data_IF_477107243915
#
_entry.id   IF_477107243915
#
_cell.length_a   1.000
_cell.length_b   1.000
_cell.length_c   1.000
_cell.angle_alpha   90.00
_cell.angle_beta   90.00
_cell.angle_gamma   90.00
#
_symmetry.space_group_name_H-M   'P 1'
#
loop_
_entity.id
_entity.type
_entity.pdbx_description
1 polymer ?
#
# COMPACT_ATOMS: atom_id res chain seq x y z
N UNK A 1 -49.54 -16.66 -51.49
CA UNK A 1 -47.88 -17.00 -51.34
C UNK A 1 -47.34 -15.92 -51.01
N UNK A 2 -47.02 -14.59 -51.65
CA UNK A 2 -46.23 -13.59 -51.38
C UNK A 2 -46.45 -13.36 -49.51
N UNK A 3 -47.53 -13.60 -48.38
CA UNK A 3 -47.49 -13.08 -47.38
C UNK A 3 -46.31 -14.02 -46.65
N UNK A 4 -46.48 -15.25 -47.15
CA UNK A 4 -45.25 -16.48 -46.56
C UNK A 4 -44.11 -15.48 -46.63
N UNK A 5 -43.69 -15.38 -47.73
CA UNK A 5 -42.64 -14.96 -48.31
C UNK A 5 -42.15 -13.79 -47.27
N UNK A 6 -42.74 -12.52 -47.21
CA UNK A 6 -42.70 -11.77 -46.49
C UNK A 6 -42.35 -11.74 -44.90
N UNK A 7 -43.64 -12.58 -44.34
CA UNK A 7 -43.11 -12.96 -42.86
C UNK A 7 -41.67 -14.29 -42.45
N UNK A 8 -41.37 -14.54 -43.55
CA UNK A 8 -40.19 -15.22 -43.54
C UNK A 8 -38.73 -14.58 -43.43
N UNK A 9 -39.10 -13.68 -44.57
CA UNK A 9 -37.82 -12.28 -44.94
C UNK A 9 -37.65 -11.33 -42.59
N UNK A 10 -39.19 -11.11 -42.65
CA UNK A 10 -39.24 -10.06 -41.70
C UNK A 10 -38.35 -11.13 -40.51
N UNK A 11 -38.78 -12.71 -40.52
CA UNK A 11 -38.35 -13.32 -38.79
C UNK A 11 -36.84 -13.37 -39.59
N UNK A 12 -35.94 -13.51 -40.67
CA UNK A 12 -34.97 -13.69 -40.61
C UNK A 12 -34.03 -12.47 -40.19
N UNK A 13 -34.68 -11.32 -40.17
CA UNK A 13 -34.01 -9.99 -40.06
C UNK A 13 -34.51 -10.09 -39.02
N UNK A 14 -34.88 -10.36 -38.09
CA UNK A 14 -35.38 -10.29 -36.65
C UNK A 14 -34.30 -11.12 -35.85
N UNK A 15 -34.45 -12.25 -36.31
CA UNK A 15 -33.20 -13.55 -35.89
C UNK A 15 -31.59 -12.79 -36.07
N UNK A 16 -31.54 -12.03 -37.01
CA UNK A 16 -30.05 -11.98 -37.14
C UNK A 16 -29.63 -10.22 -36.69
N UNK A 17 -30.96 -9.60 -35.95
CA UNK A 17 -31.01 -8.11 -35.21
C UNK A 17 -30.50 -8.89 -33.76
N UNK A 18 -31.13 -9.70 -33.40
CA UNK A 18 -31.35 -10.50 -32.41
C UNK A 18 -29.62 -11.32 -31.68
N UNK A 19 -28.95 -11.95 -33.05
CA UNK A 19 -27.48 -12.43 -32.62
C UNK A 19 -26.46 -11.07 -33.01
N UNK A 20 -27.04 -10.37 -33.59
CA UNK A 20 -25.83 -8.90 -33.24
C UNK A 20 -26.21 -8.30 -32.41
N UNK A 21 -27.22 -8.31 -31.36
CA UNK A 21 -27.56 -7.76 -30.20
C UNK A 21 -26.77 -8.47 -28.70
N UNK A 22 -26.99 -9.89 -29.21
CA UNK A 22 -26.65 -10.93 -28.12
C UNK A 22 -25.06 -10.57 -28.38
N UNK A 23 -24.54 -10.39 -29.56
CA UNK A 23 -22.93 -10.50 -29.76
C UNK A 23 -22.61 -9.11 -29.41
N UNK A 24 -22.98 -7.78 -29.91
CA UNK A 24 -22.73 -6.59 -29.03
C UNK A 24 -22.90 -6.86 -27.43
N UNK A 25 -23.65 -6.77 -26.47
CA UNK A 25 -23.92 -7.05 -25.30
C UNK A 25 -22.98 -7.97 -24.79
N UNK A 26 -22.54 -9.21 -25.41
CA UNK A 26 -21.45 -10.14 -24.42
C UNK A 26 -19.92 -9.45 -24.98
N UNK A 27 -19.60 -8.95 -25.81
CA UNK A 27 -18.50 -7.88 -25.85
C UNK A 27 -18.07 -7.25 -24.91
N UNK A 28 -19.56 -6.63 -24.78
CA UNK A 28 -19.64 -4.87 -23.71
C UNK A 28 -19.10 -5.85 -22.36
N UNK A 29 -20.35 -6.58 -22.04
CA UNK A 29 -20.24 -7.51 -20.93
C UNK A 29 -18.35 -7.68 -20.96
N UNK A 30 -17.67 -8.03 -21.44
CA UNK A 30 -16.61 -8.87 -21.77
C UNK A 30 -15.24 -7.74 -21.16
N UNK A 31 -15.75 -6.50 -22.00
CA UNK A 31 -15.00 -5.69 -22.03
C UNK A 31 -14.85 -4.93 -19.86
N UNK A 32 -16.21 -4.56 -19.75
CA UNK A 32 -16.61 -4.24 -18.61
C UNK A 32 -15.63 -4.95 -17.78
N UNK A 33 -15.45 -6.61 -17.62
CA UNK A 33 -15.04 -6.98 -16.90
C UNK A 33 -13.44 -7.12 -16.81
N UNK A 34 -13.27 -6.84 -18.07
CA UNK A 34 -11.63 -6.69 -18.32
C UNK A 34 -10.82 -5.33 -17.35
N UNK A 35 -11.95 -4.08 -17.45
CA UNK A 35 -11.91 -3.23 -16.97
C UNK A 35 -11.88 -2.62 -15.72
N UNK A 36 -12.68 -3.85 -15.03
CA UNK A 36 -13.08 -3.64 -13.41
C UNK A 36 -11.74 -4.65 -13.07
N UNK A 37 -11.25 -5.42 -13.64
CA UNK A 37 -10.15 -6.23 -13.50
C UNK A 37 -8.67 -5.13 -13.37
N UNK A 38 -8.65 -4.49 -14.49
CA UNK A 38 -7.53 -3.17 -14.43
C UNK A 38 -7.74 -2.10 -13.66
N UNK A 39 -8.42 -2.00 -13.55
CA UNK A 39 -9.14 -0.89 -12.52
C UNK A 39 -8.78 -1.01 -10.90
N UNK A 40 -8.91 -2.43 -10.72
CA UNK A 40 -8.34 -3.34 -9.10
C UNK A 40 -7.22 -3.62 -9.30
N UNK A 41 -6.65 -3.83 -10.09
CA UNK A 41 -5.47 -3.71 -10.32
C UNK A 41 -4.41 -2.39 -10.05
N UNK A 42 -4.86 -1.56 -10.38
CA UNK A 42 -4.77 -0.20 -10.73
C UNK A 42 -4.78 0.61 -8.77
N UNK A 43 -5.74 0.11 -8.35
CA UNK A 43 -5.60 1.28 -6.86
C UNK A 43 -5.34 0.09 -6.06
N UNK A 44 -5.33 -1.16 -6.43
CA UNK A 44 -4.25 -1.92 -5.57
C UNK A 44 -2.46 -1.42 -5.65
N UNK A 45 -2.22 -0.94 -6.82
CA UNK A 45 -0.99 -0.72 -6.62
C UNK A 45 -0.76 0.73 -5.88
N UNK A 46 -1.36 1.87 -6.38
CA UNK A 46 -1.71 3.06 -5.80
C UNK A 46 -1.96 2.98 -4.24
N UNK A 47 -2.99 1.98 -3.92
CA UNK A 47 -2.85 1.71 -2.38
C UNK A 47 -1.56 1.56 -1.91
N UNK A 48 -0.70 0.39 -2.06
CA UNK A 48 0.76 0.26 -1.81
C UNK A 48 1.45 1.16 -1.73
N UNK A 49 1.66 2.15 -3.62
CA UNK A 49 2.54 2.92 -2.98
C UNK A 49 2.31 3.98 -2.14
N UNK A 50 1.00 4.44 -1.99
CA UNK A 50 0.55 5.23 -0.80
C UNK A 50 1.21 4.71 0.64
N UNK A 51 1.09 3.64 0.78
CA UNK A 51 1.41 2.98 2.10
C UNK A 51 2.93 2.65 2.24
N UNK A 52 3.57 3.12 1.08
CA UNK A 52 4.65 3.10 1.43
C UNK A 52 5.39 4.61 1.42
N UNK A 53 4.98 5.43 0.51
CA UNK A 53 5.59 6.51 0.82
C UNK A 53 5.02 7.14 2.77
N UNK A 54 3.63 6.86 2.89
CA UNK A 54 3.93 7.29 4.79
C UNK A 54 4.20 6.14 5.54
N UNK A 55 4.61 5.10 5.10
CA UNK A 55 5.96 4.30 6.09
C UNK A 55 7.33 5.13 6.06
N UNK A 56 7.42 5.75 4.82
CA UNK A 56 8.66 6.26 4.27
C UNK A 56 8.90 7.84 5.02
N UNK A 57 8.16 8.54 5.28
CA UNK A 57 7.87 10.01 6.38
C UNK A 57 8.21 9.19 7.63
N UNK A 58 7.39 7.95 8.23
CA UNK A 58 7.42 8.04 9.65
C UNK A 58 8.57 7.31 9.86
N UNK A 59 9.59 6.35 9.11
CA UNK A 59 10.23 5.81 9.15
C UNK A 59 12.05 7.29 9.47
N UNK A 60 11.68 8.24 8.76
CA UNK A 60 12.43 9.43 8.57
C UNK A 60 12.87 10.09 9.75
N UNK A 61 11.60 9.47 11.28
CA UNK A 61 12.06 10.09 12.88
C UNK A 61 12.87 9.50 13.13
N UNK A 62 14.02 9.92 13.58
CA UNK A 62 15.70 9.34 14.50
C UNK A 62 15.28 9.78 15.73
N UNK A 63 15.48 8.71 17.01
CA UNK A 63 15.74 8.52 17.95
C UNK A 63 16.65 8.18 18.43
N UNK A 64 17.83 9.33 19.30
CA UNK A 64 19.15 9.25 19.18
C UNK A 64 19.08 8.86 20.97
N UNK A 65 20.22 8.54 21.80
CA UNK A 65 20.47 8.74 23.25
C UNK A 65 22.19 9.08 23.36
N UNK A 66 22.23 10.24 24.12
CA UNK A 66 23.27 10.85 24.30
C UNK A 66 23.41 10.74 26.08
N UNK A 67 24.65 10.40 26.32
CA UNK A 67 24.99 10.77 27.81
C UNK A 67 26.14 11.29 27.99
N UNK A 68 26.35 12.40 28.80
CA UNK A 68 27.21 13.78 29.17
C UNK A 68 27.45 13.28 30.72
N UNK A 69 28.80 12.91 31.03
CA UNK A 69 29.51 13.21 31.79
C UNK A 69 29.13 14.66 32.56
N UNK A 70 28.89 14.54 34.32
CA UNK A 70 28.65 15.63 34.75
C UNK A 70 29.68 16.27 35.01
N UNK A 71 30.55 17.87 35.01
CA UNK A 71 31.63 18.62 35.46
C UNK A 71 31.71 18.86 36.95
N UNK A 72 30.31 18.11 38.02
CA UNK A 72 30.29 18.18 39.20
C UNK A 72 31.01 17.18 40.18
N UNK A 73 30.63 15.96 39.57
CA UNK A 73 31.20 14.70 40.16
C UNK A 73 31.34 13.76 38.69
N UNK A 74 32.56 13.08 39.24
CA UNK A 74 33.47 11.97 38.30
C UNK A 74 32.09 10.82 38.91
N UNK A 75 31.85 10.43 37.36
CA UNK A 75 30.99 8.86 37.50
C UNK A 75 29.02 9.24 37.34
N UNK A 76 29.07 10.69 37.85
CA UNK A 76 27.22 10.82 37.40
C UNK A 76 27.41 11.48 35.69
N UNK A 77 26.70 10.67 35.27
CA UNK A 77 25.81 10.75 33.77
C UNK A 77 24.59 11.29 33.96
N UNK A 78 24.22 12.41 32.47
CA UNK A 78 22.64 12.66 32.90
C UNK A 78 22.75 12.16 31.16
N UNK A 79 21.74 11.24 31.31
CA UNK A 79 21.10 10.32 29.93
C UNK A 79 20.24 11.64 29.09
N UNK A 80 20.04 12.02 28.11
CA UNK A 80 19.18 12.64 26.92
C UNK A 80 18.50 11.61 26.37
N UNK A 81 17.48 11.77 25.49
CA UNK A 81 16.68 11.80 24.89
C UNK A 81 16.46 12.57 23.40
N UNK A 82 17.04 12.42 22.04
CA UNK A 82 17.32 13.40 21.49
C UNK A 82 15.82 12.80 20.25
N UNK A 83 14.99 14.00 19.72
CA UNK A 83 14.19 13.21 19.16
C UNK A 83 14.41 14.22 17.74
N UNK A 84 15.02 13.64 16.33
CA UNK A 84 14.76 14.50 15.19
C UNK A 84 13.91 14.08 14.30
N UNK A 85 13.24 15.16 13.52
CA UNK A 85 12.60 15.28 12.83
C UNK A 85 13.24 15.67 11.51
N UNK A 86 14.12 15.08 10.31
CA UNK A 86 14.75 15.26 9.25
C UNK A 86 13.44 15.72 8.25
N UNK A 87 12.04 15.26 8.27
CA UNK A 87 11.15 15.28 7.20
C UNK A 87 11.07 16.53 7.25
N UNK A 88 10.47 17.01 5.54
CA UNK A 88 9.82 18.33 4.94
C UNK A 88 8.47 18.85 6.02
N UNK A 89 8.40 17.99 6.66
CA UNK A 89 6.55 18.16 7.69
C UNK A 89 6.86 17.58 8.53
N UNK A 90 5.83 18.90 9.63
CA UNK A 90 5.47 18.23 11.13
C UNK A 90 4.96 17.18 11.11
N UNK A 91 5.61 17.17 12.78
CA UNK A 91 4.84 16.19 13.39
C UNK A 91 3.94 16.34 14.79
N UNK A 92 2.85 16.01 14.94
CA UNK A 92 2.32 16.05 16.27
C UNK A 92 1.65 15.10 17.47
N UNK A 93 1.63 15.83 18.40
CA UNK A 93 0.81 14.56 19.77
C UNK A 93 2.12 13.99 19.95
N UNK A 94 3.28 14.59 20.06
CA UNK A 94 4.77 13.64 20.10
C UNK A 94 4.61 13.15 21.58
N UNK A 95 4.74 12.18 22.15
CA UNK A 95 5.13 11.71 23.26
C UNK A 95 5.66 10.33 23.06
N UNK A 96 7.11 10.23 24.55
CA UNK A 96 7.62 9.07 24.85
C UNK A 96 7.24 8.49 25.93
N UNK A 97 7.54 6.72 26.15
CA UNK A 97 8.07 6.30 27.14
C UNK A 97 9.31 5.77 27.52
N UNK A 98 9.46 5.48 28.31
CA UNK A 98 11.15 4.55 28.88
C UNK A 98 10.41 3.95 29.97
N UNK A 99 11.08 2.55 29.85
CA UNK A 99 10.44 1.37 30.52
C UNK A 99 8.96 1.11 31.12
N UNK A 100 8.27 1.64 30.11
CA UNK A 100 6.43 1.86 29.72
C UNK A 100 5.86 2.91 30.56
N UNK A 101 6.97 4.05 31.30
CA UNK A 101 6.75 5.26 31.84
C UNK A 101 6.78 6.48 31.21
N UNK A 102 5.76 7.15 31.21
CA UNK A 102 6.14 8.47 30.63
C UNK A 102 7.55 9.26 30.81
N UNK A 103 7.91 9.29 29.58
CA UNK A 103 9.16 10.55 29.46
C UNK A 103 8.83 12.18 29.75
N UNK A 104 9.04 12.51 30.93
CA UNK A 104 8.54 14.05 31.11
C UNK A 104 8.51 14.91 30.25
N UNK A 105 7.81 16.09 29.78
CA UNK A 105 8.42 16.85 29.31
C UNK A 105 8.15 16.70 27.38
N UNK A 106 8.09 15.89 26.93
CA UNK A 106 8.00 14.75 26.00
C UNK A 106 6.26 14.90 25.67
N UNK A 107 6.19 16.23 25.09
CA UNK A 107 4.89 16.77 24.11
C UNK A 107 4.35 17.63 23.54
N UNK A 108 2.93 17.63 22.75
CA UNK A 108 3.31 18.81 21.77
C UNK A 108 3.70 18.52 19.98
N UNK A 109 4.53 19.25 19.64
CA UNK A 109 4.35 19.19 18.06
C UNK A 109 6.37 19.35 17.82
N UNK A 110 6.92 18.69 16.47
CA UNK A 110 7.87 18.50 16.54
C UNK A 110 8.01 19.30 15.09
N UNK A 111 8.47 20.70 14.71
CA UNK A 111 8.97 20.69 13.37
C UNK A 111 9.82 20.35 12.44
N UNK A 112 9.47 20.06 11.19
CA UNK A 112 10.21 20.06 10.19
C UNK A 112 11.31 20.30 10.41
N UNK A 113 13.04 19.47 9.88
CA UNK A 113 14.34 20.18 10.41
C UNK A 113 14.73 20.00 11.70
N UNK A 114 13.84 19.31 13.23
CA UNK A 114 14.22 19.99 14.30
C UNK A 114 14.32 18.77 14.63
N UNK A 115 14.95 19.25 16.31
CA UNK A 115 15.70 18.02 17.46
C UNK A 115 15.20 18.82 18.57
N UNK A 116 14.61 18.18 19.52
CA UNK A 116 14.00 18.44 20.61
C UNK A 116 14.71 17.28 21.39
N UNK A 117 15.45 17.58 22.53
CA UNK A 117 16.12 16.81 23.81
C UNK A 117 15.73 16.90 25.00
N UNK A 118 15.05 15.70 25.73
CA UNK A 118 14.63 15.37 26.61
C UNK A 118 15.44 14.76 28.03
N UNK A 119 15.30 14.91 28.96
CA UNK A 119 16.33 14.22 29.87
C UNK A 119 15.80 13.25 30.06
N UNK A 120 16.44 11.93 29.93
CA UNK A 120 16.00 10.50 30.60
C UNK A 120 15.90 10.49 31.86
N UNK A 121 15.33 9.02 32.88
CA UNK A 121 15.93 8.90 34.28
C UNK A 121 17.22 8.08 33.59
N UNK A 122 17.92 7.95 34.93
CA UNK A 122 19.16 6.87 34.91
C UNK A 122 18.63 5.78 34.71
N UNK A 123 19.34 4.79 33.94
CA UNK A 123 18.66 3.21 32.97
C UNK A 123 19.04 2.44 34.61
N UNK A 124 18.28 1.17 34.97
CA UNK A 124 18.55 0.22 35.75
C UNK A 124 20.27 -0.24 35.85
N UNK A 125 20.04 -0.51 36.71
CA UNK A 125 21.43 -1.09 36.97
C UNK A 125 21.43 -2.60 36.80
N UNK A 126 22.89 -2.32 35.76
CA UNK A 126 23.11 -3.60 34.74
C UNK A 126 23.02 -3.30 33.55
N UNK A 127 21.90 -2.25 33.07
CA UNK A 127 21.43 -2.21 31.59
C UNK A 127 22.40 -1.37 30.46
N UNK A 128 23.75 -1.94 29.77
CA UNK A 128 24.87 -0.94 29.20
C UNK A 128 23.94 0.60 28.57
N UNK A 129 24.99 1.49 28.38
CA UNK A 129 24.59 2.67 28.17
C UNK A 129 23.88 2.42 27.07
N UNK A 130 24.39 1.45 25.90
CA UNK A 130 23.86 1.48 24.43
C UNK A 130 22.31 0.85 24.21
N UNK A 131 21.81 0.15 25.27
CA UNK A 131 20.43 -1.08 24.97
C UNK A 131 19.84 0.30 25.58
N UNK A 132 19.94 1.73 26.20
CA UNK A 132 18.93 2.63 26.92
C UNK A 132 17.75 2.46 25.62
N UNK A 133 17.81 2.80 24.58
CA UNK A 133 17.03 2.94 23.46
C UNK A 133 15.93 1.79 23.22
N UNK A 134 16.84 0.71 23.03
CA UNK A 134 15.40 -0.35 23.18
C UNK A 134 14.54 -0.45 24.48
N UNK A 135 14.65 0.33 25.49
CA UNK A 135 13.20 0.61 26.33
C UNK A 135 12.67 2.08 26.18
N UNK A 136 13.13 2.54 24.80
CA UNK A 136 12.43 3.88 24.50
C UNK A 136 11.38 3.67 23.11
N UNK A 137 10.08 3.75 23.85
CA UNK A 137 8.92 4.33 22.67
C UNK A 137 8.66 5.33 22.75
N UNK A 138 8.39 6.28 21.29
CA UNK A 138 8.07 7.16 20.93
C UNK A 138 6.84 7.24 19.88
N UNK A 139 6.00 8.14 20.56
CA UNK A 139 4.33 7.88 19.48
C UNK A 139 4.37 9.61 18.88
N UNK A 140 3.56 9.57 18.12
CA UNK A 140 3.59 10.64 16.95
C UNK A 140 2.44 10.59 16.02
N UNK A 141 2.15 11.78 15.29
CA UNK A 141 1.13 11.84 14.65
C UNK A 141 1.57 12.20 13.49
N UNK A 142 1.98 11.99 12.25
CA UNK A 142 2.12 12.72 11.15
C UNK A 142 1.57 13.45 10.51
N UNK A 143 1.78 14.72 9.37
CA UNK A 143 0.87 15.35 8.60
C UNK A 143 -0.28 14.90 7.95
N UNK A 144 -0.19 13.52 7.84
CA UNK A 144 -1.74 12.70 7.34
C UNK A 144 -2.68 12.89 8.22
N UNK A 145 -1.92 12.68 9.37
CA UNK A 145 -2.87 12.85 10.61
C UNK A 145 -2.71 11.01 10.97
N UNK A 146 -1.73 10.35 11.02
CA UNK A 146 -1.45 9.29 11.25
C UNK A 146 -1.14 8.98 12.29
N UNK A 147 -1.41 8.14 13.78
CA UNK A 147 -0.75 7.75 14.32
C UNK A 147 -0.06 6.65 14.26
N UNK A 148 1.13 7.18 14.60
CA UNK A 148 2.99 5.79 14.70
C UNK A 148 3.19 5.65 16.13
N UNK A 149 3.91 4.20 16.27
CA UNK A 149 4.65 3.97 17.45
C UNK A 149 5.90 3.54 16.84
N UNK A 150 6.63 3.86 17.10
CA UNK A 150 8.52 3.89 17.01
C UNK A 150 9.22 3.26 18.14
N UNK A 151 10.25 2.35 17.91
CA UNK A 151 11.20 1.87 19.12
C UNK A 151 12.51 2.46 18.57
N UNK A 152 13.16 2.61 19.90
CA UNK A 152 14.68 2.75 19.53
C UNK A 152 15.61 1.86 18.98
N UNK A 153 14.80 0.43 18.27
CA UNK A 153 15.29 0.14 17.53
C UNK A 153 15.14 0.20 15.98
N UNK A 154 14.13 1.51 16.06
CA UNK A 154 13.72 2.01 14.31
C UNK A 154 12.62 1.22 14.03
N UNK A 155 11.71 0.11 14.40
CA UNK A 155 10.62 -0.23 14.62
C UNK A 155 9.57 0.31 14.32
N UNK A 156 8.61 0.11 13.64
CA UNK A 156 7.58 1.46 13.19
C UNK A 156 6.58 0.25 13.80
N UNK A 157 5.05 1.04 14.19
CA UNK A 157 3.70 0.29 14.04
C UNK A 157 2.55 1.40 13.71
N UNK A 158 1.79 1.46 12.71
CA UNK A 158 0.30 1.98 12.76
C UNK A 158 -0.03 1.87 14.04
N UNK A 159 -1.15 3.18 14.34
CA UNK A 159 -1.93 3.09 15.16
C UNK A 159 -3.53 3.11 14.36
N UNK A 160 -4.49 2.58 14.38
CA UNK A 160 -5.81 2.09 14.19
C UNK A 160 -6.54 2.88 15.25
N UNK A 161 -6.89 3.55 15.40
CA UNK A 161 -8.36 4.49 16.12
C UNK A 161 -9.36 3.14 16.25
N UNK A 162 -10.06 2.72 17.03
CA UNK A 162 -10.85 1.63 17.54
C UNK A 162 -12.27 2.03 17.58
N UNK A 163 -13.46 1.60 17.50
CA UNK A 163 -14.87 2.68 18.12
C UNK A 163 -14.88 2.70 19.34
N UNK A 164 -13.82 2.33 20.09
CA UNK A 164 -14.19 2.51 21.62
C UNK A 164 -13.53 3.67 22.23
N UNK A 165 -12.76 4.38 21.29
CA UNK A 165 -11.30 5.23 21.46
C UNK A 165 -9.88 4.74 21.42
N UNK A 166 -9.59 3.32 21.45
CA UNK A 166 -8.44 2.81 21.90
C UNK A 166 -7.58 2.49 20.62
N UNK A 167 -5.89 3.23 20.95
CA UNK A 167 -5.63 3.09 19.74
C UNK A 167 -4.98 1.48 19.84
N UNK A 168 -5.24 0.79 18.43
CA UNK A 168 -4.75 -0.69 18.29
C UNK A 168 -3.29 -0.66 17.00
N UNK A 169 -2.27 -1.22 17.59
CA UNK A 169 -1.25 -1.00 16.82
C UNK A 169 -1.46 -2.17 16.28
N UNK A 170 -1.20 -2.01 14.56
CA UNK A 170 -0.85 -2.75 13.54
C UNK A 170 0.58 -3.97 14.03
N UNK A 171 0.78 -4.59 12.67
CA UNK A 171 2.76 -5.29 13.06
C UNK A 171 3.15 -4.58 13.19
N UNK A 172 4.71 -5.04 13.76
CA UNK A 172 5.84 -4.31 13.72
C UNK A 172 6.28 -4.07 12.18
N UNK A 173 6.41 -2.84 11.33
CA UNK A 173 7.06 -2.77 9.77
C UNK A 173 8.13 -2.56 10.50
N UNK A 174 9.17 -2.43 9.46
CA UNK A 174 10.78 -2.16 8.96
C UNK A 174 11.14 -1.03 8.60
N UNK A 175 11.76 -0.35 8.94
CA UNK A 175 11.86 1.41 8.71
C UNK A 175 12.21 1.02 6.88
N UNK A 176 11.88 1.93 6.35
CA UNK A 176 11.99 2.17 4.96
C UNK A 176 13.58 2.75 4.92
N UNK A 177 13.47 3.36 5.43
CA UNK A 177 15.37 4.50 5.54
C UNK A 177 15.69 3.68 7.02
N UNK A 178 16.88 3.11 7.15
CA UNK A 178 17.31 2.87 8.07
C UNK A 178 18.00 4.24 9.14
N UNK A 179 17.77 4.39 10.04
CA UNK A 179 18.26 5.72 10.81
C UNK A 179 20.04 5.49 10.50
N UNK A 180 20.41 6.61 10.61
CA UNK A 180 21.98 6.57 10.40
C UNK A 180 22.50 5.80 11.57
N UNK A 181 23.44 4.92 11.06
CA UNK A 181 24.01 3.54 11.58
C UNK A 181 25.03 4.13 12.70
N UNK A 182 24.38 4.55 13.98
CA UNK A 182 24.63 4.51 15.80
C UNK A 182 24.33 3.21 16.43
N UNK A 183 23.50 2.33 15.73
CA UNK A 183 23.17 0.73 16.33
C UNK A 183 23.33 -0.42 15.38
N UNK A 184 24.18 -0.64 15.03
CA UNK A 184 24.44 -1.68 14.01
C UNK A 184 24.28 -3.25 14.85
N UNK A 185 23.09 -3.44 15.27
CA UNK A 185 22.70 -5.03 15.07
C UNK A 185 22.33 -5.67 13.98
N UNK A 186 22.72 -7.07 13.47
CA UNK A 186 22.61 -7.87 12.47
C UNK A 186 20.51 -8.22 12.55
N UNK A 187 20.08 -7.49 11.81
CA UNK A 187 18.41 -8.08 11.67
C UNK A 187 18.96 -9.35 10.31
N UNK A 188 18.78 -10.74 10.62
CA UNK A 188 18.03 -11.81 9.90
C UNK A 188 17.13 -10.95 8.30
N UNK A 189 17.63 -11.17 7.39
CA UNK A 189 17.15 -11.50 5.83
C UNK A 189 16.90 -12.26 5.62
N UNK A 190 15.14 -12.57 5.38
CA UNK A 190 14.73 -13.44 4.94
C UNK A 190 14.25 -13.25 3.53
N UNK A 191 14.73 -13.34 2.31
CA UNK A 191 14.42 -13.37 1.37
C UNK A 191 13.07 -13.48 0.18
N UNK A 192 12.38 -12.90 -0.50
CA UNK A 192 11.52 -13.59 -1.52
C UNK A 192 10.71 -12.60 -2.49
N UNK A 193 11.95 -12.85 -3.56
CA UNK A 193 11.86 -12.21 -4.92
C UNK A 193 10.89 -13.67 -5.50
N UNK A 194 9.70 -13.17 -6.43
CA UNK A 194 9.66 -13.62 -7.47
C UNK A 194 8.81 -12.79 -9.00
N UNK A 195 9.35 -12.86 -9.80
CA UNK A 195 8.94 -12.25 -11.30
C UNK A 195 8.03 -13.64 -11.51
N UNK A 196 6.42 -12.71 -12.04
CA UNK A 196 6.04 -13.50 -13.30
C UNK A 196 5.35 -12.97 -14.52
N UNK A 197 6.12 -13.06 -15.57
CA UNK A 197 5.98 -12.90 -16.83
C UNK A 197 4.57 -13.38 -17.20
N UNK A 198 3.74 -12.88 -17.68
CA UNK A 198 2.12 -12.74 -18.35
C UNK A 198 2.71 -13.46 -19.92
N UNK A 199 2.47 -14.38 -20.16
CA UNK A 199 2.00 -15.36 -21.55
C UNK A 199 0.87 -14.26 -22.48
N UNK A 200 1.52 -14.03 -23.93
CA UNK A 200 0.86 -13.68 -25.15
C UNK A 200 0.21 -14.50 -25.21
N UNK A 201 -1.23 -14.58 -25.72
CA UNK A 201 -2.28 -15.36 -26.34
C UNK A 201 -2.20 -14.84 -27.87
N UNK A 202 -1.77 -16.20 -28.56
CA UNK A 202 -1.61 -16.43 -30.16
C UNK A 202 -2.58 -15.79 -31.09
N UNK A 203 -2.58 -14.69 -32.31
CA UNK A 203 -2.92 -14.82 -33.31
C UNK A 203 -3.62 -15.46 -33.92
N UNK A 204 -3.92 -16.73 -34.08
CA UNK A 204 -4.54 -17.57 -34.85
C UNK A 204 -5.69 -18.27 -34.75
N UNK A 205 -6.81 -17.78 -33.68
CA UNK A 205 -8.14 -18.32 -33.47
C UNK A 205 -8.80 -16.97 -34.08
N UNK A 206 -8.97 -16.01 -34.26
CA UNK A 206 -9.23 -14.89 -34.88
C UNK A 206 -10.01 -15.36 -36.47
N UNK A 207 -8.89 -16.13 -37.62
CA UNK A 207 -9.04 -16.31 -38.72
C UNK A 207 -9.79 -17.61 -38.81
N UNK A 208 -9.68 -18.79 -38.11
CA UNK A 208 -11.04 -19.58 -38.00
C UNK A 208 -12.45 -19.03 -38.24
N UNK A 209 -12.19 -17.84 -37.09
CA UNK A 209 -13.99 -17.74 -37.07
C UNK A 209 -14.87 -16.35 -38.25
N UNK A 210 -13.33 -15.76 -38.85
CA UNK A 210 -14.03 -15.24 -40.03
C UNK A 210 -14.60 -16.18 -41.42
N UNK A 211 -13.80 -17.06 -41.20
CA UNK A 211 -13.92 -18.42 -42.82
C UNK A 211 -15.28 -19.05 -42.31
N UNK A 212 -16.04 -19.42 -41.14
CA UNK A 212 -17.17 -19.97 -41.12
C UNK A 212 -18.39 -18.20 -41.26
N UNK A 213 -17.94 -17.24 -40.75
CA UNK A 213 -19.26 -16.41 -41.17
C UNK A 213 -18.99 -15.87 -42.87
N UNK A 214 -18.42 -16.15 -43.33
CA UNK A 214 -18.29 -15.77 -44.80
C UNK A 214 -19.13 -17.12 -45.47
N UNK A 215 -19.40 -18.40 -45.02
CA UNK A 215 -19.35 -20.03 -45.61
C UNK A 215 -21.12 -19.08 -45.15
N UNK A 216 -21.44 -19.25 -43.97
CA UNK A 216 -22.90 -19.16 -43.46
C UNK A 216 -23.75 -17.74 -44.31
N UNK A 217 -22.81 -16.62 -44.84
CA UNK A 217 -23.36 -15.88 -45.19
C UNK A 217 -23.54 -16.12 -47.06
N UNK A 218 -22.79 -17.07 -47.72
CA UNK A 218 -22.94 -17.23 -49.10
C UNK A 218 -23.88 -18.42 -49.27
N UNK A 219 -23.88 -19.18 -48.30
CA UNK A 219 -25.09 -20.26 -48.26
C UNK A 219 -27.04 -19.73 -47.96
N UNK A 220 -26.62 -18.53 -47.40
CA UNK A 220 -27.87 -17.73 -47.11
C UNK A 220 -28.28 -16.95 -48.19
N UNK A 221 -27.11 -16.51 -49.12
CA UNK A 221 -27.38 -16.15 -50.34
C UNK A 221 -28.07 -16.89 -51.48
N UNK A 222 -27.02 -18.21 -51.52
CA UNK A 222 -27.56 -19.40 -52.05
C UNK A 222 -29.15 -19.63 -52.28
N UNK A 223 -29.27 -20.26 -50.69
CA UNK A 223 -31.23 -20.30 -50.81
C UNK A 223 -31.70 -18.91 -51.02
N UNK A 224 -31.91 -18.06 -50.58
CA UNK A 224 -32.48 -16.69 -51.30
C UNK A 224 -32.46 -17.01 -52.66
N UNK A 225 -31.32 -17.33 -53.52
CA UNK A 225 -31.71 -17.09 -54.74
C UNK A 225 -32.26 -18.62 -55.15
N UNK A 226 -32.57 -19.53 -54.72
CA UNK A 226 -33.40 -20.75 -55.03
C UNK A 226 -34.67 -20.50 -54.44
N UNK A 227 -34.73 -19.60 -53.79
CA UNK A 227 -36.81 -19.29 -53.53
C UNK A 227 -36.95 -18.56 -53.88
N UNK A 228 -36.33 -17.32 -54.82
CA UNK A 228 -36.55 -16.63 -55.83
C UNK A 228 -36.95 -16.77 -57.17
N UNK A 229 -36.41 -18.25 -57.61
CA UNK A 229 -36.51 -19.24 -59.17
C UNK A 229 -37.48 -19.94 -58.99
#
# INVERSE_FOLDING_TARGET
>A
MTGIVISAFSSLVALGALIVSFLAHRHQVARGVALDVRERALEAREKEAERRERRMQASMIEIRHSSNGSPLHEGWVTHRLEILNPSNQPITDLSATYNGEAVADVSGSLNSGSTRVFPLPPPESGIPAYMVLQYVTVFFTDAAGMRWRRDGAGGLWRGVLMPDSEWRWTDREEPVITPSMANDLPVAHRGGSTHQTAAAETPRQRRALLLWVAALVAVLALLAVLLLS
#
